data_IF_390569891242
#
_entry.id   IF_390569891242
#
_cell.length_a   1.000
_cell.length_b   1.000
_cell.length_c   1.000
_cell.angle_alpha   90.00
_cell.angle_beta   90.00
_cell.angle_gamma   90.00
#
_symmetry.space_group_name_H-M   'P 1'
#
loop_
_entity.id
_entity.type
_entity.pdbx_description
1 polymer ?
#
# COMPACT_ATOMS: atom_id res chain seq x y z
N UNK A 1 -36.34 -37.32 -7.16
CA UNK A 1 -35.87 -36.18 -7.22
C UNK A 1 -35.96 -35.08 -6.59
N UNK A 2 -35.02 -34.30 -6.33
CA UNK A 2 -35.13 -33.26 -5.06
C UNK A 2 -33.20 -32.84 -5.33
N UNK A 3 -33.45 -31.56 -6.19
CA UNK A 3 -32.43 -31.22 -6.26
C UNK A 3 -32.08 -30.19 -5.10
N UNK A 4 -30.89 -30.17 -4.23
CA UNK A 4 -30.48 -29.33 -3.70
C UNK A 4 -29.53 -29.05 -3.99
N UNK A 5 -29.40 -27.49 -5.00
CA UNK A 5 -28.42 -27.05 -5.58
C UNK A 5 -28.15 -25.85 -4.13
N UNK A 6 -27.28 -26.76 -3.40
CA UNK A 6 -25.93 -26.29 -2.40
C UNK A 6 -25.12 -25.15 -3.57
N UNK A 7 -25.41 -24.11 -3.40
CA UNK A 7 -24.54 -23.01 -3.64
C UNK A 7 -23.60 -22.72 -2.73
N UNK A 8 -22.27 -23.47 -2.83
CA UNK A 8 -21.22 -23.62 -1.92
C UNK A 8 -20.70 -21.99 -1.84
N UNK A 9 -20.83 -21.44 -0.76
CA UNK A 9 -20.04 -20.04 -0.61
C UNK A 9 -18.22 -19.47 -1.03
N UNK A 10 -18.13 -21.01 -1.95
CA UNK A 10 -16.83 -20.76 -2.08
C UNK A 10 -17.19 -21.16 -3.68
N UNK A 11 -17.91 -21.04 -4.55
CA UNK A 11 -18.12 -21.37 -5.67
C UNK A 11 -17.69 -20.02 -7.04
N UNK A 12 -17.64 -18.87 -6.50
CA UNK A 12 -17.83 -17.33 -6.81
C UNK A 12 -17.08 -16.72 -6.52
N UNK A 13 -15.70 -16.35 -6.45
CA UNK A 13 -15.08 -15.09 -5.58
C UNK A 13 -14.73 -14.59 -6.73
N UNK A 14 -14.44 -15.13 -7.96
CA UNK A 14 -13.69 -14.23 -9.42
C UNK A 14 -14.72 -13.93 -9.87
N UNK A 15 -16.16 -13.42 -9.97
CA UNK A 15 -16.90 -13.49 -10.42
C UNK A 15 -17.10 -11.79 -10.04
N UNK A 16 -16.53 -10.48 -11.13
CA UNK A 16 -16.87 -9.08 -9.71
C UNK A 16 -18.22 -9.01 -9.83
N UNK A 17 -19.21 -8.65 -9.08
CA UNK A 17 -20.05 -8.10 -8.78
C UNK A 17 -20.36 -6.63 -9.69
N UNK A 18 -21.05 -6.43 -10.73
CA UNK A 18 -21.27 -4.77 -11.50
C UNK A 18 -21.25 -4.10 -10.92
N UNK A 19 -22.20 -4.18 -9.47
CA UNK A 19 -22.67 -3.29 -8.21
C UNK A 19 -21.60 -2.75 -7.55
N UNK A 20 -20.48 -3.30 -7.21
CA UNK A 20 -19.29 -2.45 -7.29
C UNK A 20 -18.50 -1.58 -7.65
N UNK A 21 -18.95 -1.55 -8.99
CA UNK A 21 -18.06 -0.61 -9.72
C UNK A 21 -18.62 1.16 -9.45
N UNK A 22 -20.15 1.17 -9.59
CA UNK A 22 -20.34 2.82 -9.11
C UNK A 22 -20.35 3.62 -8.36
N UNK A 23 -19.29 4.34 -8.15
CA UNK A 23 -19.04 5.61 -7.19
C UNK A 23 -19.69 6.79 -7.92
N UNK A 24 -20.96 6.79 -7.55
CA UNK A 24 -21.42 8.22 -7.96
C UNK A 24 -20.56 9.47 -8.16
N UNK A 25 -19.25 9.50 -7.51
CA UNK A 25 -18.59 10.84 -6.72
C UNK A 25 -17.57 10.55 -6.27
N UNK A 26 -16.17 10.07 -7.21
CA UNK A 26 -14.84 9.37 -6.58
C UNK A 26 -14.49 10.57 -6.07
N UNK A 27 -13.37 10.26 -4.95
CA UNK A 27 -13.09 10.81 -3.89
C UNK A 27 -11.62 11.27 -4.79
N UNK A 28 -11.58 12.87 -5.08
CA UNK A 28 -10.64 13.78 -5.47
C UNK A 28 -9.26 13.89 -5.02
N UNK A 29 -8.84 13.01 -4.02
CA UNK A 29 -7.39 12.78 -2.96
C UNK A 29 -7.91 11.65 -2.75
N UNK A 30 -6.47 11.07 -2.22
CA UNK A 30 -6.27 9.77 -1.47
C UNK A 30 -5.11 9.99 -0.84
N UNK A 31 -5.25 9.48 0.55
CA UNK A 31 -3.85 9.46 1.60
C UNK A 31 -3.45 7.71 1.20
N UNK A 32 -2.47 7.79 1.00
CA UNK A 32 -1.13 6.26 1.14
C UNK A 32 -0.57 6.38 2.24
N UNK A 33 -0.37 5.33 2.85
CA UNK A 33 0.62 4.63 3.95
C UNK A 33 2.00 4.30 2.94
N UNK A 34 2.44 4.62 3.49
CA UNK A 34 4.53 4.44 2.88
C UNK A 34 4.98 3.64 3.58
N UNK A 35 5.06 2.99 3.54
CA UNK A 35 5.96 1.13 4.62
C UNK A 35 7.10 1.41 3.75
N UNK A 36 8.02 1.02 4.97
CA UNK A 36 9.04 0.67 4.17
C UNK A 36 10.74 0.68 5.21
N UNK A 37 11.64 0.73 4.96
CA UNK A 37 12.39 0.72 5.79
C UNK A 37 13.40 2.19 6.48
N UNK A 38 12.96 2.50 7.50
CA UNK A 38 13.23 3.80 7.90
C UNK A 38 14.32 4.16 8.64
N UNK A 39 15.19 3.49 9.15
CA UNK A 39 16.16 3.70 10.18
C UNK A 39 17.56 3.63 9.63
N UNK A 40 17.84 4.19 7.99
CA UNK A 40 18.94 4.74 7.57
C UNK A 40 18.92 6.02 7.06
N UNK A 41 20.09 7.10 6.78
CA UNK A 41 19.63 7.78 6.41
C UNK A 41 19.33 7.86 4.88
N UNK A 42 19.96 7.14 4.06
CA UNK A 42 18.99 6.74 3.11
C UNK A 42 17.61 6.21 2.54
N UNK A 43 16.93 5.62 3.32
CA UNK A 43 15.78 4.87 3.49
C UNK A 43 15.01 6.36 4.37
N UNK A 44 15.16 6.89 5.07
CA UNK A 44 14.47 7.70 5.60
C UNK A 44 14.04 9.48 4.71
N UNK A 45 15.77 9.25 3.93
CA UNK A 45 15.77 10.86 2.91
C UNK A 45 15.02 9.64 1.76
N UNK A 46 15.10 8.74 1.23
CA UNK A 46 14.51 8.33 0.04
C UNK A 46 13.08 8.29 0.37
N UNK A 47 12.50 7.86 0.98
CA UNK A 47 10.91 7.88 2.16
C UNK A 47 10.09 9.34 2.01
N UNK A 48 11.53 10.00 1.80
CA UNK A 48 10.63 11.49 2.02
C UNK A 48 10.62 12.39 0.67
N UNK A 49 11.85 12.02 0.09
CA UNK A 49 11.50 12.90 -1.22
C UNK A 49 10.59 12.18 -2.15
N UNK A 50 10.45 11.03 -2.35
CA UNK A 50 9.64 10.11 -3.48
C UNK A 50 8.40 10.63 -2.90
N UNK A 51 7.84 10.53 -1.45
CA UNK A 51 6.49 10.95 -1.35
C UNK A 51 6.06 12.18 -1.83
N UNK A 52 7.27 13.32 -1.69
CA UNK A 52 7.15 14.71 -1.93
C UNK A 52 6.68 14.80 -3.51
N UNK A 53 7.37 14.02 -4.27
CA UNK A 53 7.78 13.85 -5.64
C UNK A 53 6.17 13.22 -6.00
N UNK A 54 5.90 11.93 -5.25
CA UNK A 54 4.86 11.95 -5.88
C UNK A 54 3.46 12.62 -5.69
N UNK A 55 3.10 13.26 -4.26
CA UNK A 55 2.60 14.29 -3.59
C UNK A 55 2.28 15.62 -4.91
N UNK A 56 3.52 15.97 -5.41
CA UNK A 56 3.78 17.41 -6.42
C UNK A 56 3.67 16.64 -7.85
N UNK A 57 3.88 15.50 -8.31
CA UNK A 57 3.60 15.70 -9.71
C UNK A 57 2.09 14.78 -10.23
N UNK A 58 1.30 14.53 -8.65
CA UNK A 58 0.27 14.49 -8.94
C UNK A 58 -0.93 15.27 -8.53
N UNK A 59 -0.16 16.80 -7.96
CA UNK A 59 -1.25 17.49 -8.38
C UNK A 59 -1.72 17.69 -6.73
N UNK A 60 -1.13 16.98 -5.66
CA UNK A 60 -1.94 16.83 -4.65
C UNK A 60 -2.94 15.47 -4.16
N UNK A 61 -3.01 14.47 -5.54
CA UNK A 61 -3.98 13.69 -5.89
C UNK A 61 -3.57 12.86 -4.62
N UNK A 62 -2.49 12.52 -4.40
CA UNK A 62 -1.55 10.99 -3.84
C UNK A 62 -1.14 12.12 -2.44
N UNK A 63 -1.77 12.29 -1.09
CA UNK A 63 -1.05 12.37 -0.20
C UNK A 63 -0.77 11.16 0.58
N UNK A 64 0.69 11.75 1.04
CA UNK A 64 1.72 10.33 1.86
C UNK A 64 1.13 10.55 3.47
N UNK A 65 1.27 9.23 4.29
CA UNK A 65 1.30 9.43 5.54
C UNK A 65 2.63 8.16 5.72
N UNK A 66 3.51 9.33 6.48
CA UNK A 66 5.04 8.47 6.90
C UNK A 66 4.54 7.79 8.05
N UNK A 67 5.30 6.67 8.41
CA UNK A 67 5.27 5.93 9.49
C UNK A 67 6.33 7.15 10.54
N UNK A 68 7.66 7.54 9.84
CA UNK A 68 8.39 8.28 10.21
C UNK A 68 8.19 10.08 11.15
N UNK A 69 6.84 10.10 10.35
CA UNK A 69 6.42 11.17 11.33
C UNK A 69 5.28 11.52 11.94
N UNK A 70 4.47 10.51 12.29
CA UNK A 70 3.31 10.19 13.03
C UNK A 70 4.43 10.42 14.60
N UNK A 71 3.59 11.95 15.06
CA UNK A 71 4.17 11.94 16.49
C UNK A 71 3.48 10.89 17.48
N UNK A 72 4.37 10.33 18.16
CA UNK A 72 4.34 9.42 19.28
C UNK A 72 4.06 10.02 20.96
N UNK A 73 3.25 9.75 21.33
CA UNK A 73 2.83 10.36 22.80
C UNK A 73 3.78 9.23 23.51
N UNK A 74 3.58 8.03 23.39
CA UNK A 74 4.25 6.94 23.89
C UNK A 74 5.57 6.05 23.00
N UNK A 75 6.59 6.25 23.46
CA UNK A 75 7.75 5.34 22.40
C UNK A 75 7.86 3.68 22.84
N UNK A 76 6.78 3.21 23.37
CA UNK A 76 6.65 1.59 23.43
C UNK A 76 6.78 1.26 22.94
N UNK A 77 7.06 0.10 22.12
CA UNK A 77 6.90 -0.76 20.89
C UNK A 77 5.69 -0.97 20.52
N UNK A 78 4.77 -1.65 21.52
CA UNK A 78 3.22 -1.53 21.42
C UNK A 78 2.25 -0.36 20.81
N UNK A 79 2.96 0.71 21.32
CA UNK A 79 2.07 2.14 21.05
C UNK A 79 2.41 2.65 19.48
N UNK A 80 4.03 2.45 18.77
CA UNK A 80 4.37 2.49 17.89
C UNK A 80 3.77 1.88 16.76
N UNK A 81 3.44 0.64 17.09
CA UNK A 81 2.70 -0.87 16.37
C UNK A 81 1.66 -0.19 16.16
N UNK A 82 0.82 0.07 17.04
CA UNK A 82 -0.84 0.36 16.87
C UNK A 82 -0.72 1.80 16.55
N UNK A 83 0.06 2.82 16.60
CA UNK A 83 -0.09 4.15 15.75
C UNK A 83 0.12 3.80 14.31
N UNK A 84 1.11 3.06 13.87
CA UNK A 84 1.03 2.12 12.52
C UNK A 84 0.30 1.90 11.55
N UNK A 85 -0.46 0.69 12.50
CA UNK A 85 -1.47 -0.38 12.21
C UNK A 85 -2.61 0.50 12.24
N UNK A 86 -2.59 2.10 12.51
CA UNK A 86 -3.77 2.58 12.48
C UNK A 86 -3.71 3.79 11.64
N UNK A 87 -2.73 3.91 11.14
CA UNK A 87 -2.60 4.91 10.10
C UNK A 87 -2.50 4.48 8.71
N UNK A 88 -2.04 3.22 8.83
CA UNK A 88 -2.34 1.75 7.45
C UNK A 88 -3.86 1.74 7.09
N UNK A 89 -4.35 1.23 8.28
CA UNK A 89 -5.94 0.92 8.19
C UNK A 89 -6.73 2.04 7.91
N UNK A 90 -6.72 3.74 8.45
CA UNK A 90 -7.12 4.38 7.99
C UNK A 90 -6.90 5.54 7.11
N UNK A 91 -5.49 4.92 6.14
CA UNK A 91 -4.79 5.28 4.35
C UNK A 91 -5.91 4.76 3.44
N UNK A 92 -5.99 5.43 2.46
CA UNK A 92 -6.81 5.01 1.64
C UNK A 92 -6.38 3.90 0.57
N UNK A 93 -5.09 4.25 0.52
CA UNK A 93 -4.25 2.84 -0.21
C UNK A 93 -3.13 2.83 0.45
N UNK A 94 -1.64 1.43 -0.23
CA UNK A 94 -0.45 2.04 0.64
C UNK A 94 0.47 1.66 -0.25
N UNK A 95 1.59 2.09 -0.08
CA UNK A 95 2.84 1.68 -0.94
C UNK A 95 3.77 1.11 0.21
N UNK A 96 4.39 -0.25 -0.64
CA UNK A 96 5.00 -0.93 0.58
C UNK A 96 6.77 -1.11 -0.45
N UNK A 97 7.84 -0.90 0.03
CA UNK A 97 9.18 -0.66 -0.34
C UNK A 97 9.32 -1.83 0.18
N UNK A 98 9.96 -2.77 -0.83
CA UNK A 98 10.60 -4.70 -0.92
C UNK A 98 12.36 -4.34 -1.34
N UNK A 99 12.47 -3.31 -0.94
CA UNK A 99 14.25 -3.62 -1.50
C UNK A 99 15.21 -4.03 -0.81
N UNK A 100 15.89 -4.56 -1.51
CA UNK A 100 17.29 -5.50 -0.72
C UNK A 100 16.88 -6.97 -0.60
N UNK A 101 18.05 -8.05 -0.32
CA UNK A 101 17.67 -9.03 -0.59
C UNK A 101 16.84 -9.50 0.58
N UNK A 102 16.74 -9.43 1.93
CA UNK A 102 15.67 -9.80 2.57
C UNK A 102 14.58 -8.47 2.78
N UNK A 103 13.22 -9.21 2.78
CA UNK A 103 12.27 -8.07 3.05
C UNK A 103 12.55 -7.64 4.84
N UNK A 104 12.24 -5.74 4.82
CA UNK A 104 11.73 -5.46 6.13
C UNK A 104 10.87 -6.25 6.47
N UNK A 105 10.84 -6.88 7.61
CA UNK A 105 10.01 -7.86 8.42
C UNK A 105 8.65 -6.72 9.13
N UNK A 106 8.79 -5.85 9.04
CA UNK A 106 7.85 -4.87 9.41
C UNK A 106 6.74 -4.59 8.33
N UNK A 107 7.40 -3.67 7.42
CA UNK A 107 6.91 -3.62 6.27
C UNK A 107 6.15 -4.67 5.50
N UNK A 108 6.48 -6.11 5.67
CA UNK A 108 6.16 -7.22 5.36
C UNK A 108 4.72 -8.02 6.06
N UNK A 109 4.89 -7.29 7.32
CA UNK A 109 3.86 -7.87 8.31
C UNK A 109 2.66 -6.63 8.02
N UNK A 110 2.93 -5.48 8.12
CA UNK A 110 2.21 -4.49 7.46
C UNK A 110 1.50 -4.92 6.17
N UNK A 111 2.50 -4.59 4.99
CA UNK A 111 1.18 -5.59 3.82
C UNK A 111 0.48 -6.22 4.09
N UNK A 112 0.54 -7.39 4.62
CA UNK A 112 -0.24 -8.58 5.09
C UNK A 112 -1.32 -8.20 5.80
N UNK A 113 -1.77 -7.01 6.39
CA UNK A 113 -2.61 -6.15 7.35
C UNK A 113 -3.50 -5.55 6.01
N UNK A 114 -2.58 -4.85 5.07
CA UNK A 114 -3.41 -4.10 4.16
C UNK A 114 -4.07 -5.34 3.05
N UNK A 115 -3.65 -6.54 3.02
CA UNK A 115 -4.26 -7.42 2.75
C UNK A 115 -5.49 -7.94 3.56
N UNK A 116 -5.50 -8.02 4.88
CA UNK A 116 -6.32 -8.93 5.37
C UNK A 116 -7.64 -7.33 5.43
N UNK A 117 -7.58 -6.04 5.28
CA UNK A 117 -8.45 -5.27 5.31
C UNK A 117 -8.56 -4.79 3.70
N UNK A 118 -8.34 -5.11 2.93
CA UNK A 118 -8.47 -4.99 1.48
C UNK A 118 -8.33 -3.91 0.96
N UNK A 119 -6.79 -3.39 1.23
CA UNK A 119 -6.46 -1.72 1.17
C UNK A 119 -5.57 -2.34 -0.46
N UNK A 120 -6.33 -1.68 -1.17
CA UNK A 120 -5.53 -1.23 -2.59
C UNK A 120 -3.77 -0.84 -2.53
N UNK A 121 -3.20 -1.83 -3.14
CA UNK A 121 -1.53 -1.27 -2.44
C UNK A 121 -0.41 -1.58 -4.46
N UNK A 122 0.37 -0.88 -3.83
CA UNK A 122 1.94 -0.61 -4.85
C UNK A 122 2.81 -1.32 -4.07
N UNK A 123 4.08 -2.22 -4.46
CA UNK A 123 4.53 -2.45 -4.09
C UNK A 123 6.01 -1.83 -4.96
N UNK A 124 6.94 -1.31 -4.27
CA UNK A 124 7.70 -0.88 -5.18
C UNK A 124 9.19 -1.24 -5.08
N UNK A 125 9.92 -1.53 -5.92
CA UNK A 125 11.05 -2.29 -5.95
C UNK A 125 12.52 -1.82 -6.84
N UNK A 126 13.39 -0.80 -6.05
CA UNK A 126 14.38 -0.52 -7.48
C UNK A 126 15.54 -1.43 -6.89
N UNK A 127 15.73 -2.30 -6.03
CA UNK A 127 16.68 -3.31 -6.15
C UNK A 127 16.49 -4.19 -7.62
N UNK A 128 17.45 -4.33 -8.34
CA UNK A 128 17.07 -5.02 -9.49
C UNK A 128 17.81 -6.27 -9.33
N UNK A 129 18.27 -6.68 -7.95
CA UNK A 129 18.85 -8.21 -7.76
C UNK A 129 17.84 -8.81 -7.51
N UNK A 130 17.98 -10.24 -8.18
CA UNK A 130 17.06 -11.13 -7.70
C UNK A 130 16.80 -11.55 -6.23
N UNK A 131 15.54 -12.08 -6.02
CA UNK A 131 15.77 -12.22 -4.32
C UNK A 131 14.27 -13.30 -3.88
N UNK A 132 14.50 -13.94 -2.88
CA UNK A 132 13.52 -15.03 -2.67
C UNK A 132 13.41 -16.07 -3.23
N UNK A 133 12.23 -16.83 -4.12
CA UNK A 133 12.33 -18.06 -3.60
C UNK A 133 11.74 -18.59 -4.92
N UNK A 134 11.38 -16.97 -6.01
CA UNK A 134 10.97 -17.31 -7.35
C UNK A 134 11.64 -17.45 -8.31
N UNK A 135 12.96 -17.80 -8.41
CA UNK A 135 13.88 -17.68 -9.63
C UNK A 135 13.99 -16.63 -10.40
N UNK A 136 13.78 -16.89 -11.19
CA UNK A 136 13.57 -15.41 -12.83
C UNK A 136 12.23 -15.39 -13.17
N UNK A 137 11.34 -15.72 -13.08
CA UNK A 137 10.25 -15.96 -13.79
C UNK A 137 9.09 -15.00 -13.08
N UNK A 138 9.18 -15.48 -11.40
CA UNK A 138 8.70 -14.78 -10.64
C UNK A 138 8.71 -13.61 -9.99
N UNK A 139 8.04 -12.49 -9.34
CA UNK A 139 8.47 -11.63 -8.52
C UNK A 139 10.11 -11.98 -7.58
N UNK A 140 10.91 -10.63 -7.67
CA UNK A 140 12.44 -10.34 -7.23
C UNK A 140 11.84 -10.44 -5.47
N UNK A 141 11.30 -11.15 -4.55
CA UNK A 141 10.87 -11.14 -3.38
C UNK A 141 10.47 -12.64 -3.02
N UNK A 142 9.92 -12.72 -1.73
CA UNK A 142 9.69 -14.12 -1.24
C UNK A 142 8.44 -14.74 -1.49
N UNK A 143 7.81 -15.61 -2.35
CA UNK A 143 6.61 -16.39 -3.14
C UNK A 143 5.31 -16.17 -2.23
N UNK A 144 5.78 -15.78 -0.73
CA UNK A 144 4.50 -15.61 -0.17
C UNK A 144 4.00 -14.54 0.18
N UNK A 145 4.86 -13.55 -0.22
CA UNK A 145 4.45 -12.18 -0.28
C UNK A 145 3.57 -11.47 -2.44
N UNK A 146 3.61 -12.61 -3.34
CA UNK A 146 3.64 -12.68 -4.32
C UNK A 146 1.62 -12.81 -4.29
N UNK A 147 1.04 -12.32 -5.56
CA UNK A 147 -0.19 -12.85 -6.36
C UNK A 147 -1.52 -12.71 -5.58
N UNK A 148 -0.75 -11.32 -4.26
CA UNK A 148 -2.35 -10.90 -3.29
C UNK A 148 -2.91 -10.17 -4.38
N UNK A 149 -4.40 -10.13 -4.07
CA UNK A 149 -5.31 -9.61 -5.43
C UNK A 149 -5.36 -7.59 -4.88
N UNK A 150 -5.62 -6.62 -5.88
CA UNK A 150 -5.46 -5.55 -6.12
C UNK A 150 -3.64 -5.03 -5.27
N UNK A 151 -3.08 -5.45 -5.76
CA UNK A 151 -1.56 -5.03 -5.63
C UNK A 151 -0.88 -5.04 -6.96
N UNK A 152 -0.40 -3.73 -7.55
CA UNK A 152 0.52 -3.80 -8.62
C UNK A 152 1.85 -2.80 -8.20
N UNK A 153 2.68 -4.38 -8.72
CA UNK A 153 4.35 -4.01 -8.93
C UNK A 153 5.23 -3.27 -9.54
N UNK A 154 5.83 -2.19 -9.40
CA UNK A 154 6.51 -1.25 -9.69
C UNK A 154 7.86 -1.82 -9.37
N UNK A 155 8.40 -2.58 -10.15
CA UNK A 155 10.03 -2.99 -10.05
C UNK A 155 10.78 -2.29 -11.31
N UNK A 156 11.56 -1.67 -11.03
CA UNK A 156 12.78 -1.00 -11.91
C UNK A 156 14.48 -1.37 -11.46
N UNK A 157 14.88 -1.22 -12.31
CA UNK A 157 16.99 -1.32 -12.12
C UNK A 157 17.30 0.24 -11.60
N UNK A 158 17.38 0.82 -10.23
CA UNK A 158 17.80 1.47 -9.75
C UNK A 158 19.23 2.08 -10.29
N UNK A 159 20.02 1.54 -11.17
CA UNK A 159 21.26 1.42 -11.74
C UNK A 159 20.97 2.09 -13.01
N UNK A 160 20.26 1.82 -13.65
CA UNK A 160 20.02 2.06 -14.61
C UNK A 160 18.84 3.64 -15.43
N UNK A 161 18.37 3.65 -14.15
CA UNK A 161 17.38 4.36 -13.73
C UNK A 161 18.36 5.37 -13.87
N UNK A 162 19.31 5.54 -12.34
CA UNK A 162 20.57 6.64 -12.05
C UNK A 162 21.16 7.10 -13.61
N UNK A 163 21.81 6.31 -14.08
CA UNK A 163 22.60 6.56 -15.48
C UNK A 163 21.78 7.49 -16.59
N UNK A 164 20.40 6.35 -16.85
CA UNK A 164 20.17 7.53 -17.69
C UNK A 164 19.43 9.00 -17.02
N UNK A 165 19.18 9.21 -15.84
CA UNK A 165 18.96 10.02 -15.05
C UNK A 165 20.05 11.13 -15.08
N UNK A 166 21.15 10.82 -14.80
CA UNK A 166 22.88 11.79 -15.28
C UNK A 166 22.86 12.00 -16.33
N UNK A 167 22.64 11.43 -17.18
CA UNK A 167 22.99 11.15 -18.85
C UNK A 167 21.82 12.45 -18.78
N UNK A 168 20.85 12.71 -18.79
CA UNK A 168 19.32 13.71 -19.06
C UNK A 168 20.02 14.71 -18.38
N UNK A 169 20.78 14.83 -17.06
CA UNK A 169 20.75 16.11 -16.55
C UNK A 169 22.21 16.69 -16.73
N UNK A 170 22.88 16.17 -17.23
CA UNK A 170 24.32 16.75 -17.76
C UNK A 170 23.85 16.87 -19.50
N UNK A 171 22.86 16.81 -20.15
CA UNK A 171 22.39 17.35 -21.49
C UNK A 171 21.53 18.45 -21.47
N UNK A 172 21.42 18.64 -20.26
CA UNK A 172 20.16 20.00 -20.25
C UNK A 172 20.82 21.11 -19.25
N UNK A 173 22.05 20.91 -19.04
CA UNK A 173 22.77 21.46 -18.07
C UNK A 173 22.24 22.19 -17.08
N UNK A 174 21.54 21.36 -16.49
CA UNK A 174 20.53 21.55 -15.27
C UNK A 174 21.81 21.58 -13.63
N UNK A 175 20.98 22.50 -12.87
CA UNK A 175 21.74 22.31 -11.74
C UNK A 175 21.21 21.01 -11.08
N UNK A 176 20.06 20.55 -11.37
CA UNK A 176 19.45 19.63 -11.12
C UNK A 176 20.18 18.13 -10.67
N UNK A 177 20.08 17.17 -10.13
CA UNK A 177 21.08 15.85 -10.11
C UNK A 177 20.78 14.41 -10.75
N UNK A 178 21.34 13.46 -11.30
CA UNK A 178 21.08 12.40 -11.93
C UNK A 178 20.13 11.72 -10.43
N UNK A 179 20.35 11.88 -9.42
CA UNK A 179 19.18 11.65 -8.28
C UNK A 179 17.95 11.61 -8.10
N UNK A 180 17.77 13.44 -8.50
CA UNK A 180 16.65 14.22 -8.20
C UNK A 180 15.52 13.83 -9.86
N UNK A 181 16.00 13.72 -10.86
CA UNK A 181 15.45 13.24 -12.07
C UNK A 181 14.61 11.57 -11.91
N UNK A 182 15.98 11.00 -10.76
CA UNK A 182 14.80 9.32 -10.80
C UNK A 182 14.13 9.07 -10.21
N UNK A 183 14.00 10.35 -8.60
CA UNK A 183 13.10 10.36 -7.80
C UNK A 183 11.68 10.44 -8.44
N UNK A 184 12.21 11.73 -9.63
CA UNK A 184 11.00 12.19 -10.16
C UNK A 184 10.62 11.18 -11.38
N UNK A 185 11.02 10.10 -11.95
CA UNK A 185 10.42 8.74 -12.69
C UNK A 185 9.96 8.16 -12.06
N UNK A 186 10.64 7.25 -11.02
CA UNK A 186 9.85 6.76 -9.79
C UNK A 186 8.70 6.93 -9.42
N UNK A 187 8.41 8.57 -9.05
CA UNK A 187 7.30 9.15 -8.67
C UNK A 187 6.23 8.72 -9.67
N UNK A 188 6.37 9.21 -10.93
CA UNK A 188 5.25 8.73 -12.03
C UNK A 188 5.30 7.39 -12.19
N UNK A 189 5.66 6.68 -11.82
CA UNK A 189 5.58 5.19 -12.05
C UNK A 189 4.50 4.96 -10.96
N UNK A 190 5.09 5.37 -9.54
CA UNK A 190 4.30 5.11 -8.64
C UNK A 190 2.65 5.59 -8.92
N UNK A 191 2.59 6.71 -9.38
CA UNK A 191 1.34 7.60 -9.36
C UNK A 191 0.59 6.69 -10.41
N UNK A 192 1.12 6.14 -11.89
CA UNK A 192 0.64 5.22 -12.59
C UNK A 192 0.08 4.03 -11.74
N UNK A 193 0.86 3.49 -10.72
CA UNK A 193 0.58 2.21 -10.34
C UNK A 193 -0.57 2.29 -9.27
N UNK A 194 -0.74 3.85 -8.57
CA UNK A 194 -1.93 4.19 -7.69
C UNK A 194 -3.56 4.37 -8.61
N UNK A 195 -2.94 4.70 -9.78
CA UNK A 195 -3.81 4.97 -10.62
C UNK A 195 -4.63 3.38 -11.36
N UNK A 196 -4.01 2.90 -11.37
CA UNK A 196 -4.03 1.09 -12.10
C UNK A 196 -4.87 0.55 -10.39
N UNK A 197 -4.41 0.58 -9.66
CA UNK A 197 -4.68 -0.17 -8.47
C UNK A 197 -6.01 0.00 -8.26
N UNK A 198 -6.09 1.96 -7.86
CA UNK A 198 -7.52 1.75 -7.78
C UNK A 198 -8.34 1.61 -8.35
N UNK A 199 -8.76 1.56 -9.84
CA UNK A 199 -9.38 0.70 -10.88
C UNK A 199 -10.07 -0.63 -10.19
N UNK A 200 -9.01 -1.48 -9.31
CA UNK A 200 -9.45 -3.24 -9.18
C UNK A 200 -10.53 -2.67 -8.31
N UNK A 201 -11.16 -3.49 -8.34
CA UNK A 201 -12.25 -3.75 -7.32
C UNK A 201 -12.18 -4.39 -5.97
N UNK A 202 -13.00 -3.81 -4.84
CA UNK A 202 -12.55 -4.70 -3.70
C UNK A 202 -12.72 -6.00 -3.68
N UNK A 203 -11.81 -7.19 -3.03
CA UNK A 203 -12.22 -8.09 -3.22
C UNK A 203 -13.25 -8.65 -2.45
N UNK A 204 -13.45 -8.00 -1.04
CA UNK A 204 -14.12 -8.41 -0.01
C UNK A 204 -15.62 -7.93 -0.52
N UNK A 205 -16.39 -9.35 -0.25
CA UNK A 205 -17.91 -9.14 -0.22
C UNK A 205 -18.51 -8.76 0.94
N UNK A 206 -19.63 -7.48 0.27
CA UNK A 206 -20.22 -6.65 1.40
C UNK A 206 -20.51 -7.04 2.45
N UNK A 207 -21.10 -8.30 2.47
CA UNK A 207 -21.69 -9.03 3.47
C UNK A 207 -20.51 -8.96 4.46
N UNK A 208 -19.47 -9.49 4.24
CA UNK A 208 -18.25 -9.36 5.49
C UNK A 208 -17.30 -8.72 5.42
N UNK A 209 -17.70 -7.19 4.89
CA UNK A 209 -16.84 -6.32 5.20
C UNK A 209 -16.68 -5.75 6.72
N UNK A 210 -17.99 -5.41 7.09
CA UNK A 210 -18.26 -5.56 9.00
C UNK A 210 -17.51 -6.14 9.84
N UNK A 211 -17.60 -7.55 9.30
CA UNK A 211 -17.35 -8.73 10.33
C UNK A 211 -15.75 -8.64 10.01
N UNK A 212 -14.74 -8.26 8.96
CA UNK A 212 -13.31 -8.15 8.83
C UNK A 212 -13.03 -6.91 9.47
N UNK A 213 -13.62 -5.82 9.74
CA UNK A 213 -13.12 -4.51 9.73
C UNK A 213 -13.26 -5.13 11.88
N UNK A 214 -14.56 -5.33 12.32
CA UNK A 214 -14.49 -6.03 13.44
C UNK A 214 -13.09 -6.74 14.20
N UNK A 215 -12.82 -8.20 13.48
CA UNK A 215 -12.27 -8.79 13.73
C UNK A 215 -10.87 -7.77 13.74
N UNK A 216 -10.48 -6.86 13.13
CA UNK A 216 -9.18 -6.17 12.69
C UNK A 216 -9.05 -4.99 13.41
N UNK A 217 -10.20 -4.72 14.32
CA UNK A 217 -10.33 -3.84 15.58
C UNK A 217 -9.87 -4.32 17.12
N UNK A 218 -9.91 -5.85 16.69
CA UNK A 218 -9.64 -6.90 18.27
C UNK A 218 -8.14 -7.75 18.11
N UNK A 219 -8.46 -8.53 16.70
CA UNK A 219 -7.28 -9.16 16.65
C UNK A 219 -5.39 -8.73 17.00
N UNK A 220 -5.28 -7.44 16.83
CA UNK A 220 -4.21 -6.67 16.70
C UNK A 220 -3.85 -6.18 18.60
N UNK A 221 -5.11 -6.59 19.56
CA UNK A 221 -4.86 -6.12 20.68
C UNK A 221 -3.95 -4.64 21.02
N UNK A 222 -4.77 -3.84 20.58
CA UNK A 222 -4.59 -2.21 20.55
C UNK A 222 -4.40 -1.92 21.79
N UNK A 223 -3.65 -1.15 22.57
CA UNK A 223 -3.29 -1.31 23.87
C UNK A 223 -4.02 -0.25 24.54
N UNK A 224 -4.52 0.73 23.49
CA UNK A 224 -5.40 2.52 24.00
C UNK A 224 -6.34 1.93 23.33
N UNK A 225 -7.53 2.67 23.99
CA UNK A 225 -9.38 2.91 23.77
C UNK A 225 -10.02 1.70 24.14
N UNK A 226 -9.52 0.37 24.44
CA UNK A 226 -10.42 -0.46 24.71
C UNK A 226 -11.27 -0.82 23.63
N UNK A 227 -11.40 -2.32 23.80
CA UNK A 227 -12.14 -3.05 22.48
C UNK A 227 -13.71 -2.27 22.13
N UNK A 228 -14.02 -1.92 22.97
CA UNK A 228 -15.55 -1.24 22.49
C UNK A 228 -15.30 0.12 21.66
N UNK A 229 -14.17 0.47 22.14
CA UNK A 229 -14.11 1.95 21.07
C UNK A 229 -13.51 1.09 19.67
N UNK A 230 -12.62 0.54 20.19
CA UNK A 230 -11.87 0.19 18.48
C UNK A 230 -12.96 -0.42 17.47
N UNK A 231 -13.44 -1.09 17.84
CA UNK A 231 -14.80 -2.04 17.28
C UNK A 231 -15.53 -0.70 16.58
N UNK A 232 -15.95 -0.06 17.36
CA UNK A 232 -16.68 1.45 16.41
C UNK A 232 -15.74 2.27 15.74
N UNK A 233 -14.77 2.49 16.12
CA UNK A 233 -13.68 3.17 15.41
C UNK A 233 -13.68 2.41 13.97
N UNK A 234 -13.01 1.30 13.80
CA UNK A 234 -12.99 0.33 12.97
C UNK A 234 -14.62 0.17 11.94
N UNK A 235 -15.59 0.12 12.68
CA UNK A 235 -16.67 0.17 11.54
C UNK A 235 -17.21 1.49 11.09
N UNK A 236 -17.18 2.55 12.09
CA UNK A 236 -16.74 4.00 10.92
C UNK A 236 -16.08 3.45 9.48
N UNK A 237 -14.45 3.40 9.86
CA UNK A 237 -14.08 3.17 8.93
C UNK A 237 -13.71 2.21 7.99
N UNK A 238 -14.81 1.36 7.98
CA UNK A 238 -15.61 0.30 7.09
C UNK A 238 -16.27 1.15 6.26
N UNK A 239 -17.23 1.89 6.75
CA UNK A 239 -18.42 2.49 6.53
C UNK A 239 -17.78 3.83 5.23
N UNK A 240 -16.78 4.45 5.88
CA UNK A 240 -16.28 5.92 4.99
C UNK A 240 -15.34 5.05 4.01
N UNK A 241 -14.40 3.35 3.79
CA UNK A 241 -13.96 2.95 2.61
C UNK A 241 -15.35 2.35 1.53
N UNK A 242 -16.02 2.40 2.55
CA UNK A 242 -17.53 2.08 1.20
C UNK A 242 -17.84 3.11 0.33
N UNK A 243 -18.00 4.00 1.39
CA UNK A 243 -18.89 5.25 0.21
C UNK A 243 -18.02 6.15 -0.58
N UNK A 244 -16.42 5.96 -0.29
CA UNK A 244 -15.13 5.99 -1.28
C UNK A 244 -15.10 4.84 -2.02
N UNK A 245 -15.88 3.87 -2.16
CA UNK A 245 -15.69 2.64 -3.16
C UNK A 245 -13.95 2.42 -2.94
N UNK A 246 -13.89 2.21 -2.00
CA UNK A 246 -12.51 1.18 -2.09
C UNK A 246 -12.44 0.33 -1.32
N UNK A 247 -13.78 -0.06 -0.36
CA UNK A 247 -14.02 -1.65 -0.15
C UNK A 247 -15.51 -1.95 -0.40
#
# INVERSE_FOLDING_TARGET
>A
MSEFTSHSVLETHTSLDPSQREISHPPQTYTYYHAGPLFTIAELHTNVLLSQAINKQSSGKFIPILPQDLEQRDLSPHSIRDEDLRALLSSDLAMFTYDGAELDAGTVVEYMVAKMADIPTVILRTDFRGAGDQGKVGDSWNLMSSFWPRTVAVALDAMVGYKTSLAMALSQGKETTGGELMIEDVAQKVIDAFEKVLKEPPRLPKEVREGVYQWLALMPGFKDGGDQHNVELLAKLCKEKQSKGLL
#
